data_IF_638851766226
#
_entry.id   IF_638851766226
#
_cell.length_a   1.000
_cell.length_b   1.000
_cell.length_c   1.000
_cell.angle_alpha   90.00
_cell.angle_beta   90.00
_cell.angle_gamma   90.00
#
_symmetry.space_group_name_H-M   'P 1'
#
loop_
_entity.id
_entity.type
_entity.pdbx_description
1 polymer ?
#
# COMPACT_ATOMS: atom_id res chain seq x y z
N UNK A 1 -33.16 -24.01 22.71
CA UNK A 1 -31.67 -24.83 22.22
C UNK A 1 -31.58 -24.27 21.19
N UNK A 2 -30.80 -23.33 20.49
CA UNK A 2 -30.27 -23.00 18.79
C UNK A 2 -30.08 -21.40 19.22
N UNK A 3 -29.07 -21.02 19.37
CA UNK A 3 -28.71 -19.41 20.09
C UNK A 3 -26.92 -19.91 20.15
N UNK A 4 -26.40 -20.10 19.74
CA UNK A 4 -25.07 -20.57 20.18
C UNK A 4 -23.65 -20.81 19.17
N UNK A 5 -24.67 -20.45 17.37
CA UNK A 5 -23.22 -20.93 16.38
C UNK A 5 -23.29 -19.27 15.59
N UNK A 6 -23.05 -18.12 16.26
CA UNK A 6 -22.68 -16.95 15.59
C UNK A 6 -21.55 -16.35 15.87
N UNK A 7 -20.97 -16.87 16.80
CA UNK A 7 -19.26 -16.74 17.16
C UNK A 7 -18.43 -17.26 16.23
N UNK A 8 -18.13 -17.53 15.14
CA UNK A 8 -16.30 -17.76 15.12
C UNK A 8 -16.49 -16.75 14.21
N UNK A 9 -15.63 -16.00 14.59
CA UNK A 9 -14.82 -14.83 13.68
C UNK A 9 -14.10 -15.98 12.94
N UNK A 10 -14.28 -16.18 11.80
CA UNK A 10 -13.29 -16.95 10.92
C UNK A 10 -12.28 -15.70 10.74
N UNK A 11 -11.43 -15.57 11.23
CA UNK A 11 -9.87 -15.10 10.78
C UNK A 11 -10.09 -15.32 9.64
N UNK A 12 -10.19 -14.79 8.24
CA UNK A 12 -10.38 -15.33 6.73
C UNK A 12 -8.99 -15.73 6.56
N UNK A 13 -9.04 -17.05 5.87
CA UNK A 13 -8.30 -17.32 5.62
C UNK A 13 -7.43 -16.77 4.19
N UNK A 14 -5.71 -16.49 4.61
CA UNK A 14 -5.70 -15.86 3.51
C UNK A 14 -5.39 -16.41 1.96
N UNK A 15 -6.13 -16.13 1.00
CA UNK A 15 -6.76 -16.47 0.12
C UNK A 15 -5.41 -17.47 -1.02
N UNK A 16 -5.06 -18.38 -1.04
CA UNK A 16 -4.30 -19.45 -1.45
C UNK A 16 -4.19 -19.55 -2.95
N UNK A 17 -3.27 -19.04 -3.75
CA UNK A 17 -3.36 -19.40 -5.54
C UNK A 17 -2.44 -20.52 -5.58
N UNK A 18 -3.42 -20.87 -6.80
CA UNK A 18 -2.48 -22.57 -7.30
C UNK A 18 -0.86 -22.01 -8.14
N UNK A 19 -1.05 -20.99 -8.72
CA UNK A 19 0.16 -20.70 -9.76
C UNK A 19 0.34 -19.05 -9.87
N UNK A 20 1.69 -18.89 -10.31
CA UNK A 20 1.94 -17.41 -10.77
C UNK A 20 2.84 -17.23 -12.00
N UNK A 21 1.98 -16.09 -12.44
CA UNK A 21 2.63 -15.57 -14.06
C UNK A 21 3.67 -13.99 -13.72
N UNK A 22 4.31 -14.21 -14.79
CA UNK A 22 5.25 -13.16 -15.36
C UNK A 22 5.09 -13.18 -16.18
N UNK A 23 4.94 -11.31 -16.35
CA UNK A 23 4.67 -10.81 -17.68
C UNK A 23 4.59 -9.20 -17.63
N UNK A 24 5.13 -8.95 -19.05
CA UNK A 24 5.68 -7.21 -18.99
C UNK A 24 4.07 -6.40 -18.44
N UNK A 25 4.91 -5.20 -18.15
CA UNK A 25 3.68 -3.94 -17.52
C UNK A 25 3.31 -3.27 -18.75
N UNK A 26 2.07 -2.63 -18.83
CA UNK A 26 1.82 -1.74 -19.45
C UNK A 26 2.14 -0.44 -18.62
N UNK A 27 1.86 0.89 -19.55
CA UNK A 27 2.18 2.37 -18.86
C UNK A 27 0.76 2.18 -18.18
N UNK A 28 -0.15 2.14 -18.48
CA UNK A 28 -1.46 1.80 -17.92
C UNK A 28 -1.57 1.09 -16.55
N UNK A 29 -1.08 0.03 -16.38
CA UNK A 29 -1.02 -0.80 -15.57
C UNK A 29 -0.09 -0.22 -14.61
N UNK A 30 1.22 0.21 -14.77
CA UNK A 30 2.50 1.09 -13.83
C UNK A 30 1.79 2.14 -13.32
N UNK A 31 0.77 2.72 -13.87
CA UNK A 31 0.09 3.67 -12.98
C UNK A 31 -0.78 3.67 -12.18
N UNK A 32 -1.82 2.20 -12.73
CA UNK A 32 -2.71 1.76 -11.67
C UNK A 32 -2.32 1.49 -10.45
N UNK A 33 -1.25 0.83 -10.25
CA UNK A 33 -0.30 0.30 -8.94
C UNK A 33 0.28 1.66 -8.28
N UNK A 34 0.41 2.21 -8.67
CA UNK A 34 0.79 3.96 -8.15
C UNK A 34 -0.85 4.38 -7.34
N UNK A 35 0.06 4.83 -5.97
CA UNK A 35 -0.69 5.79 -5.50
C UNK A 35 -0.34 7.56 -5.59
N UNK A 36 0.37 7.78 -6.56
CA UNK A 36 0.84 9.26 -6.80
C UNK A 36 2.12 9.40 -7.50
N UNK A 37 2.33 10.45 -8.20
CA UNK A 37 3.68 10.96 -9.13
C UNK A 37 4.48 11.55 -8.12
N UNK A 38 5.67 11.08 -8.04
CA UNK A 38 6.60 11.89 -7.63
C UNK A 38 7.06 13.09 -8.65
N UNK A 39 7.20 14.00 -7.85
CA UNK A 39 7.87 15.46 -8.60
C UNK A 39 9.47 15.84 -8.85
N UNK A 40 9.77 15.31 -7.73
CA UNK A 40 10.91 16.09 -6.55
C UNK A 40 11.78 15.17 -6.48
N UNK A 41 13.15 15.14 -6.30
CA UNK A 41 14.00 14.12 -6.00
C UNK A 41 14.28 14.19 -4.33
N UNK A 42 13.43 15.09 -3.58
CA UNK A 42 14.15 15.29 -2.19
C UNK A 42 13.31 13.89 -1.65
N UNK A 43 13.84 13.91 -0.13
CA UNK A 43 14.03 12.78 0.42
C UNK A 43 12.99 13.12 1.84
N UNK A 44 14.03 14.12 2.77
CA UNK A 44 13.48 14.27 4.13
C UNK A 44 14.36 15.69 3.77
N UNK A 45 13.61 16.37 5.16
CA UNK A 45 13.83 17.94 5.49
C UNK A 45 15.04 17.16 6.96
N UNK A 46 15.94 18.12 6.10
CA UNK A 46 17.48 17.93 6.72
C UNK A 46 17.20 18.71 8.48
N UNK A 47 16.59 19.63 9.10
CA UNK A 47 15.82 20.09 10.18
C UNK A 47 15.10 18.97 10.93
N UNK A 48 14.40 19.02 10.44
CA UNK A 48 12.92 18.59 10.96
C UNK A 48 12.23 16.72 10.74
N UNK A 49 13.18 16.26 9.91
CA UNK A 49 13.30 15.05 9.69
C UNK A 49 11.56 14.22 8.64
N UNK A 50 11.23 15.23 8.65
CA UNK A 50 9.75 15.57 8.24
C UNK A 50 10.06 14.98 6.37
N UNK A 51 9.33 14.04 6.10
CA UNK A 51 9.24 14.06 4.40
C UNK A 51 9.06 14.76 3.40
N UNK A 52 9.85 15.25 2.24
CA UNK A 52 9.46 16.34 1.66
C UNK A 52 8.31 16.42 0.71
N UNK A 53 7.35 17.30 0.50
CA UNK A 53 5.95 17.29 -0.37
C UNK A 53 6.56 16.98 -1.66
N UNK A 54 5.44 15.57 -2.32
CA UNK A 54 5.95 15.29 -3.91
C UNK A 54 7.41 14.90 -4.33
N UNK A 55 8.29 14.64 -2.67
CA UNK A 55 9.26 13.96 -3.20
C UNK A 55 9.07 12.54 -2.59
N UNK A 56 10.18 11.67 -2.55
CA UNK A 56 10.49 10.45 -2.82
C UNK A 56 9.88 9.40 -1.68
N UNK A 57 9.75 9.87 -0.46
CA UNK A 57 8.91 9.79 1.11
C UNK A 57 8.01 10.28 1.08
N UNK A 58 7.10 11.05 0.26
CA UNK A 58 5.79 11.96 0.33
C UNK A 58 5.06 10.96 0.90
N UNK A 59 4.17 11.49 2.06
CA UNK A 59 3.28 10.65 3.12
C UNK A 59 1.77 10.62 2.44
N UNK A 60 1.79 11.45 1.36
CA UNK A 60 0.61 11.46 0.85
C UNK A 60 0.86 9.98 -0.15
N UNK A 61 1.66 9.75 -1.01
CA UNK A 61 1.59 9.11 -1.71
C UNK A 61 1.77 7.59 -1.13
N UNK A 62 2.51 7.30 -0.08
CA UNK A 62 2.89 6.23 0.69
C UNK A 62 2.35 5.43 1.72
N UNK A 63 1.86 6.77 2.19
CA UNK A 63 0.94 6.65 3.86
C UNK A 63 1.34 7.49 4.80
N UNK A 64 1.06 7.46 6.37
CA UNK A 64 1.01 8.23 7.24
C UNK A 64 2.75 7.62 7.63
N UNK A 65 3.38 8.79 8.95
CA UNK A 65 4.67 7.97 8.80
C UNK A 65 4.53 7.37 10.64
N UNK A 66 3.34 7.60 11.26
CA UNK A 66 3.05 7.21 12.43
C UNK A 66 1.44 6.80 12.31
N UNK A 67 1.15 5.94 12.87
CA UNK A 67 -0.20 5.40 12.97
C UNK A 67 -1.40 6.21 13.53
#
# INVERSE_FOLDING_TARGET
MNDLTKFTNQIAKPETFDQIQIGLASPERIRSWSFGEIKKPETINYRTFKPERDGLFCARIFGPVKD
#
